data_IF_481977457254
#
_entry.id   IF_481977457254
#
_cell.length_a   1.000
_cell.length_b   1.000
_cell.length_c   1.000
_cell.angle_alpha   90.00
_cell.angle_beta   90.00
_cell.angle_gamma   90.00
#
_symmetry.space_group_name_H-M   'P 1'
#
loop_
_entity.id
_entity.type
_entity.pdbx_description
1 polymer ?
#
# COMPACT_ATOMS: atom_id res chain seq x y z
N UNK A 1 -4.90 -11.35 -5.99
CA UNK A 1 -5.05 -9.45 -4.82
C UNK A 1 -6.33 -9.29 -4.53
N UNK A 2 -6.69 -8.95 -3.41
CA UNK A 2 -7.92 -8.47 -3.12
C UNK A 2 -8.58 -7.27 -3.33
N UNK A 3 -9.14 -6.81 -3.76
CA UNK A 3 -9.98 -5.50 -4.27
C UNK A 3 -10.30 -4.80 -3.51
N UNK A 4 -10.45 -3.28 -3.72
CA UNK A 4 -10.35 -2.28 -2.26
C UNK A 4 -11.70 -2.42 -1.65
N UNK A 5 -12.54 -2.60 -2.77
CA UNK A 5 -13.95 -3.06 -2.29
C UNK A 5 -14.32 -4.45 -1.09
N UNK A 6 -13.14 -5.24 -1.94
CA UNK A 6 -13.26 -6.12 -0.91
C UNK A 6 -12.21 -6.55 0.66
N UNK A 7 -11.58 -5.47 0.50
CA UNK A 7 -11.01 -4.94 2.05
C UNK A 7 -11.65 -4.11 2.60
N UNK A 8 -12.25 -3.03 2.18
CA UNK A 8 -13.51 -2.27 2.93
C UNK A 8 -14.45 -3.07 3.46
N UNK A 9 -15.09 -4.07 2.90
CA UNK A 9 -15.84 -5.05 3.56
C UNK A 9 -15.43 -5.70 4.43
N UNK A 10 -14.10 -6.14 4.21
CA UNK A 10 -13.80 -7.09 5.49
C UNK A 10 -13.47 -6.00 6.84
N UNK A 11 -12.80 -4.86 6.64
CA UNK A 11 -13.17 -3.44 7.40
C UNK A 11 -14.42 -3.45 8.20
N UNK A 12 -15.06 -3.16 7.51
CA UNK A 12 -16.32 -3.19 7.75
C UNK A 12 -16.70 -4.45 8.30
N UNK A 13 -17.01 -5.07 8.05
CA UNK A 13 -17.49 -6.27 8.80
C UNK A 13 -16.65 -6.55 9.90
N UNK A 14 -15.53 -6.48 9.94
CA UNK A 14 -14.68 -6.60 11.19
C UNK A 14 -15.26 -5.68 12.35
N UNK A 15 -15.55 -4.51 11.64
CA UNK A 15 -15.85 -3.70 13.29
C UNK A 15 -17.00 -3.64 13.53
N UNK A 16 -17.73 -4.74 12.72
CA UNK A 16 -19.70 -5.08 13.86
C UNK A 16 -19.03 -6.32 14.57
N UNK A 17 -18.36 -7.20 14.10
CA UNK A 17 -18.36 -8.25 14.67
C UNK A 17 -17.31 -8.73 15.75
N UNK A 18 -16.13 -7.91 15.39
CA UNK A 18 -14.65 -7.99 16.00
C UNK A 18 -14.00 -9.29 16.10
N UNK A 19 -14.77 -10.12 15.03
CA UNK A 19 -14.02 -11.69 14.77
C UNK A 19 -14.16 -12.09 13.05
N UNK A 20 -12.24 -12.47 13.33
CA UNK A 20 -12.08 -12.35 12.45
C UNK A 20 -12.59 -13.72 11.16
N UNK A 21 -12.71 -14.72 11.81
CA UNK A 21 -13.63 -15.71 11.40
C UNK A 21 -14.88 -15.92 10.85
N UNK A 22 -15.66 -14.72 11.21
CA UNK A 22 -16.66 -14.26 11.09
C UNK A 22 -17.09 -13.32 9.72
N UNK A 23 -16.14 -12.97 9.87
CA UNK A 23 -15.52 -11.96 8.12
C UNK A 23 -15.50 -12.61 7.19
N UNK A 24 -14.36 -13.65 8.02
CA UNK A 24 -13.95 -14.94 6.72
C UNK A 24 -15.17 -15.60 6.07
N UNK A 25 -16.25 -15.77 6.66
CA UNK A 25 -17.82 -16.50 6.73
C UNK A 25 -18.26 -15.52 5.62
N UNK A 26 -18.57 -14.57 6.10
CA UNK A 26 -19.23 -13.67 5.32
C UNK A 26 -18.79 -12.96 4.05
N UNK A 27 -17.59 -12.89 3.66
CA UNK A 27 -16.52 -12.92 2.88
C UNK A 27 -17.32 -14.14 1.74
N UNK A 28 -17.09 -15.24 1.83
CA UNK A 28 -17.11 -16.49 1.34
C UNK A 28 -19.12 -15.92 0.98
N UNK A 29 -19.36 -16.10 1.74
CA UNK A 29 -20.72 -15.95 1.18
C UNK A 29 -21.40 -14.51 0.14
N UNK A 30 -20.46 -13.52 0.48
CA UNK A 30 -20.95 -12.12 -0.60
C UNK A 30 -20.10 -12.00 -2.06
N UNK A 31 -18.54 -12.81 -1.46
CA UNK A 31 -17.96 -12.54 -3.01
C UNK A 31 -17.83 -13.94 -3.61
N UNK A 32 -18.02 -14.97 -2.95
CA UNK A 32 -17.71 -16.46 -3.43
C UNK A 32 -16.55 -16.85 -3.62
N UNK A 33 -15.61 -16.35 -3.15
CA UNK A 33 -14.17 -16.06 -3.39
C UNK A 33 -13.58 -16.68 -1.70
N UNK A 34 -12.47 -17.44 -2.44
CA UNK A 34 -11.41 -17.50 -0.98
C UNK A 34 -11.53 -16.31 -0.71
N UNK A 35 -11.68 -16.71 1.28
CA UNK A 35 -11.02 -14.90 2.08
C UNK A 35 -10.19 -15.15 2.20
N UNK A 36 -9.64 -14.12 2.34
CA UNK A 36 -8.32 -13.34 2.42
C UNK A 36 -7.66 -14.01 3.83
N UNK A 37 -6.60 -14.32 4.35
CA UNK A 37 -6.04 -14.89 5.60
C UNK A 37 -6.09 -13.84 6.67
N UNK A 38 -6.51 -14.10 7.32
CA UNK A 38 -6.26 -13.73 8.99
C UNK A 38 -5.47 -12.31 8.98
N UNK A 39 -4.28 -12.56 9.36
CA UNK A 39 -3.28 -11.79 9.09
C UNK A 39 -3.58 -10.60 8.24
N UNK A 40 -3.75 -10.67 6.81
CA UNK A 40 -4.67 -9.47 6.09
C UNK A 40 -5.44 -8.59 6.12
N UNK A 41 -6.64 -9.56 6.79
CA UNK A 41 -7.88 -8.67 7.57
C UNK A 41 -7.00 -7.84 8.99
N UNK A 42 -6.56 -8.21 9.61
CA UNK A 42 -5.84 -7.69 10.76
C UNK A 42 -4.95 -6.37 10.29
N UNK A 43 -4.33 -6.58 9.15
CA UNK A 43 -3.68 -5.71 9.14
C UNK A 43 -4.05 -4.37 8.71
N UNK A 44 -5.00 -4.76 7.26
CA UNK A 44 -5.93 -3.77 6.84
C UNK A 44 -6.83 -2.81 7.93
N UNK A 45 -7.71 -3.91 9.06
CA UNK A 45 -8.00 -2.90 10.21
C UNK A 45 -7.20 -2.33 10.75
N UNK A 46 -5.84 -2.75 11.11
CA UNK A 46 -4.94 -1.76 12.01
C UNK A 46 -4.61 -0.56 10.76
N UNK A 47 -4.25 -0.55 9.43
CA UNK A 47 -3.86 0.07 8.56
C UNK A 47 -5.09 1.40 8.49
N UNK A 48 -6.67 0.75 8.42
CA UNK A 48 -7.63 1.84 8.84
C UNK A 48 -7.20 2.63 9.55
N UNK A 49 -7.41 2.07 11.09
CA UNK A 49 -7.26 2.37 12.50
C UNK A 49 -6.10 3.59 12.11
N UNK A 50 -4.97 3.25 11.61
CA UNK A 50 -3.92 4.12 11.98
C UNK A 50 -3.82 5.19 11.28
N UNK A 51 -4.24 5.10 9.52
CA UNK A 51 -4.00 6.23 8.56
C UNK A 51 -5.76 6.60 8.01
N UNK A 52 -7.06 6.18 8.37
CA UNK A 52 -8.33 6.49 7.90
C UNK A 52 -8.38 5.87 6.07
N UNK A 53 -7.28 4.95 6.09
CA UNK A 53 -7.20 4.95 4.24
C UNK A 53 -6.52 3.22 4.00
N UNK A 54 -6.98 2.55 3.53
CA UNK A 54 -7.35 1.08 2.65
C UNK A 54 -6.13 1.04 1.76
N UNK A 55 -5.91 2.74 1.13
CA UNK A 55 -4.96 2.45 -0.15
C UNK A 55 -3.90 2.11 -0.11
N UNK A 56 -3.15 1.87 -1.64
CA UNK A 56 -1.49 1.23 -0.81
C UNK A 56 -0.61 2.51 -0.63
N UNK A 57 -0.38 2.12 0.17
CA UNK A 57 0.68 3.13 1.16
C UNK A 57 1.80 3.83 -0.30
N UNK A 58 1.68 5.16 -0.23
CA UNK A 58 3.26 5.21 -1.10
C UNK A 58 4.42 4.31 -0.55
N UNK A 59 5.07 3.72 -1.66
CA UNK A 59 6.18 2.94 -1.25
C UNK A 59 7.11 4.26 -0.77
N UNK A 60 8.26 4.09 -0.01
CA UNK A 60 8.93 4.86 0.28
C UNK A 60 9.73 5.57 -1.25
N UNK A 61 9.86 6.20 -1.65
CA UNK A 61 10.47 6.83 -2.61
C UNK A 61 12.01 6.99 -2.42
N UNK A 62 12.59 5.97 -3.77
CA UNK A 62 13.82 6.05 -3.59
C UNK A 62 14.32 7.34 -3.54
N UNK A 63 15.32 7.05 -2.17
CA UNK A 63 15.88 8.33 -2.23
C UNK A 63 16.09 9.45 -2.71
N UNK A 64 15.87 10.66 -2.69
CA UNK A 64 16.14 11.41 -3.47
C UNK A 64 17.42 11.54 -3.76
N UNK A 65 18.73 12.16 -5.02
CA UNK A 65 19.97 12.46 -4.80
C UNK A 65 19.90 13.64 -4.14
N UNK A 66 20.83 14.14 -3.03
CA UNK A 66 21.01 15.12 -2.38
C UNK A 66 21.64 16.26 -3.61
N UNK A 67 21.23 17.62 -3.23
CA UNK A 67 21.09 18.62 -4.31
C UNK A 67 22.86 19.05 -4.59
N UNK A 68 24.26 18.40 -3.26
CA UNK A 68 25.03 18.61 -3.97
C UNK A 68 25.29 17.59 -5.26
N UNK A 69 25.05 16.55 -5.16
CA UNK A 69 25.28 15.50 -6.00
C UNK A 69 24.23 16.04 -7.57
N UNK A 70 23.24 16.42 -7.47
CA UNK A 70 22.57 17.31 -8.73
C UNK A 70 23.55 18.25 -9.38
N UNK A 71 24.14 19.16 -7.95
CA UNK A 71 24.74 19.86 -8.72
C UNK A 71 26.05 19.63 -9.21
N UNK A 72 26.94 18.68 -8.39
CA UNK A 72 27.98 18.18 -9.43
C UNK A 72 27.82 17.31 -10.84
N UNK A 73 26.33 16.78 -10.86
CA UNK A 73 26.13 15.91 -12.16
C UNK A 73 26.34 17.44 -13.02
N UNK A 74 24.94 18.51 -12.76
CA UNK A 74 24.69 19.89 -13.66
C UNK A 74 26.60 20.24 -14.25
N UNK A 75 27.13 20.10 -13.35
CA UNK A 75 28.46 21.29 -13.68
C UNK A 75 29.68 20.35 -14.20
N UNK A 76 29.15 19.07 -13.85
CA UNK A 76 29.99 18.18 -15.06
C UNK A 76 29.45 18.34 -16.45
N UNK A 77 28.23 18.15 -16.55
CA UNK A 77 27.41 18.36 -17.81
C UNK A 77 27.93 19.68 -18.93
N UNK A 78 28.23 20.62 -17.73
CA UNK A 78 28.35 22.13 -18.41
C UNK A 78 29.80 22.03 -18.79
N UNK A 79 31.09 21.25 -17.93
CA UNK A 79 32.71 21.40 -18.28
C UNK A 79 32.75 20.55 -19.46
N UNK A 80 31.70 19.50 -19.58
CA UNK A 80 31.92 18.82 -21.15
C UNK A 80 30.77 18.41 -21.72
N UNK A 81 30.12 18.57 -22.56
CA UNK A 81 28.80 18.40 -23.18
C UNK A 81 29.33 16.89 -23.80
N UNK A 82 30.85 16.63 -24.09
CA UNK A 82 30.55 15.62 -25.24
C UNK A 82 30.53 14.24 -24.59
N UNK A 83 30.11 14.01 -23.24
CA UNK A 83 29.74 12.59 -23.29
C UNK A 83 29.02 12.28 -22.54
N UNK A 84 27.57 11.80 -23.86
CA UNK A 84 26.55 11.75 -24.03
C UNK A 84 25.74 11.06 -25.24
N UNK A 85 25.70 9.66 -25.22
CA UNK A 85 25.24 9.15 -26.44
C UNK A 85 24.98 7.92 -25.57
#
# INVERSE_FOLDING_TARGET
>A
MSSMQEKAYCVFEYAKTSLVTVVQRHFRTNFRKEPPHRHNISRWVKQFQDTDCLCKNKSPRRKETKPEVIERISDSFLRSPSKST
#
